data_IF_529318556210
#
_entry.id   IF_529318556210
#
_cell.length_a   1.000
_cell.length_b   1.000
_cell.length_c   1.000
_cell.angle_alpha   90.00
_cell.angle_beta   90.00
_cell.angle_gamma   90.00
#
_symmetry.space_group_name_H-M   'P 1'
#
loop_
_entity.id
_entity.type
_entity.pdbx_description
1 polymer ?
#
# COMPACT_ATOMS: atom_id res chain seq x y z
N UNK A 1 -4.83 -3.30 11.09
CA UNK A 1 -5.87 -3.49 12.32
C UNK A 1 -5.59 -5.48 12.27
N UNK A 2 -5.90 -6.38 13.83
CA UNK A 2 -5.45 -7.16 14.12
C UNK A 2 -5.92 -8.16 13.56
N UNK A 3 -7.81 -7.97 13.01
CA UNK A 3 -8.24 -8.70 12.29
C UNK A 3 -7.41 -9.71 10.97
N UNK A 4 -7.02 -8.55 10.27
CA UNK A 4 -6.24 -9.05 9.06
C UNK A 4 -5.04 -9.89 9.04
N UNK A 5 -4.46 -9.65 10.24
CA UNK A 5 -3.07 -10.46 10.44
C UNK A 5 -3.43 -11.86 10.14
N UNK A 6 -4.67 -12.90 10.52
CA UNK A 6 -5.59 -13.56 10.76
C UNK A 6 -6.29 -14.25 9.25
N UNK A 7 -6.09 -13.17 8.04
CA UNK A 7 -7.50 -13.36 7.32
C UNK A 7 -7.12 -14.70 6.96
N UNK A 8 -5.82 -14.93 6.51
CA UNK A 8 -5.34 -16.31 6.03
C UNK A 8 -5.61 -18.22 6.70
N UNK A 9 -5.47 -17.32 8.13
CA UNK A 9 -5.59 -18.55 9.26
C UNK A 9 -7.28 -19.03 9.52
N UNK A 10 -8.20 -18.09 9.08
CA UNK A 10 -9.10 -17.87 9.48
C UNK A 10 -10.46 -19.41 8.72
N UNK A 11 -10.85 -20.14 9.21
CA UNK A 11 -11.23 -21.80 8.89
C UNK A 11 -12.73 -21.09 7.98
N UNK A 12 -13.31 -20.18 8.24
CA UNK A 12 -14.98 -19.97 8.34
C UNK A 12 -14.81 -18.30 7.74
N UNK A 13 -14.54 -18.01 6.19
CA UNK A 13 -14.83 -17.18 5.76
C UNK A 13 -15.80 -17.01 4.95
N UNK A 14 -16.72 -15.44 5.45
CA UNK A 14 -17.80 -15.32 4.41
C UNK A 14 -17.49 -14.92 2.86
N UNK A 15 -18.54 -15.36 2.11
CA UNK A 15 -18.38 -15.39 0.39
C UNK A 15 -17.74 -14.48 -0.22
N UNK A 16 -18.36 -12.64 0.59
CA UNK A 16 -16.96 -12.12 0.03
C UNK A 16 -15.70 -11.81 0.21
N UNK A 17 -15.44 -12.40 1.83
CA UNK A 17 -14.10 -12.43 2.23
C UNK A 17 -12.90 -13.54 1.36
N UNK A 18 -13.84 -14.66 0.73
CA UNK A 18 -13.33 -15.96 0.13
C UNK A 18 -12.83 -15.35 -1.28
N UNK A 19 -14.19 -14.61 -1.88
CA UNK A 19 -13.63 -13.74 -2.81
C UNK A 19 -12.29 -12.99 -2.91
N UNK A 20 -11.86 -12.19 -1.63
CA UNK A 20 -10.97 -11.52 -1.85
C UNK A 20 -9.56 -12.17 -1.50
N UNK A 21 -9.85 -13.18 -0.69
CA UNK A 21 -8.37 -13.90 -0.43
C UNK A 21 -8.15 -14.98 -2.02
N UNK A 22 -9.27 -14.92 -2.86
CA UNK A 22 -8.84 -15.48 -4.27
C UNK A 22 -8.23 -14.43 -5.05
N UNK A 23 -8.65 -13.26 -4.87
CA UNK A 23 -7.57 -12.09 -5.35
C UNK A 23 -6.41 -12.11 -4.66
N UNK A 24 -6.48 -11.81 -3.70
CA UNK A 24 -5.29 -11.16 -2.74
C UNK A 24 -3.29 -12.54 -2.68
N UNK A 25 -4.32 -14.06 -3.50
CA UNK A 25 -3.35 -15.41 -3.38
C UNK A 25 -2.94 -14.96 -4.87
N UNK A 26 -3.32 -14.21 -6.01
CA UNK A 26 -2.59 -14.05 -6.62
C UNK A 26 -1.18 -13.08 -6.73
N UNK A 27 -0.96 -12.26 -5.85
CA UNK A 27 0.14 -11.87 -5.31
C UNK A 27 0.89 -12.20 -4.62
N UNK A 28 2.12 -12.28 -4.80
CA UNK A 28 3.30 -12.69 -3.69
C UNK A 28 3.56 -11.55 -2.21
N UNK A 29 2.58 -11.66 -1.45
CA UNK A 29 2.18 -10.61 -0.51
C UNK A 29 1.77 -11.24 0.83
N UNK A 30 2.95 -10.51 1.86
CA UNK A 30 2.58 -10.84 3.25
C UNK A 30 1.93 -9.60 3.91
N UNK A 31 1.07 -10.00 5.07
CA UNK A 31 0.09 -8.84 5.62
C UNK A 31 0.63 -8.54 7.21
N UNK A 32 1.62 -7.66 7.00
CA UNK A 32 2.48 -6.69 8.42
C UNK A 32 1.54 -5.43 9.12
N UNK A 33 1.28 -5.83 10.24
CA UNK A 33 0.89 -4.93 11.01
C UNK A 33 1.57 -3.52 11.13
N UNK A 34 1.46 -2.83 11.06
CA UNK A 34 1.95 -1.56 10.97
C UNK A 34 1.30 -0.40 11.96
N UNK A 35 2.10 0.31 12.42
CA UNK A 35 1.99 0.70 13.95
C UNK A 35 1.28 2.51 13.00
N UNK A 36 0.19 2.97 14.08
CA UNK A 36 -0.74 3.63 13.61
C UNK A 36 0.25 5.41 13.04
N UNK A 37 1.77 4.98 13.59
CA UNK A 37 2.83 6.32 13.07
C UNK A 37 3.51 6.44 12.37
N UNK A 38 3.39 5.23 11.42
CA UNK A 38 3.85 4.64 10.67
C UNK A 38 2.75 4.94 8.95
N UNK A 39 1.61 4.44 9.52
CA UNK A 39 0.35 4.91 8.92
C UNK A 39 0.18 5.93 8.53
N UNK A 40 1.30 7.00 8.11
CA UNK A 40 0.87 8.25 7.68
C UNK A 40 0.34 8.76 6.27
N UNK A 41 1.02 8.24 5.29
CA UNK A 41 0.18 8.07 3.95
C UNK A 41 -0.40 7.50 3.86
N UNK A 42 -0.81 5.99 3.85
CA UNK A 42 -2.01 5.40 3.83
C UNK A 42 -3.20 6.10 4.24
N UNK A 43 -3.19 7.20 6.05
CA UNK A 43 -4.30 7.43 6.43
C UNK A 43 -4.26 9.07 5.72
N UNK A 44 -3.33 9.48 5.52
CA UNK A 44 -3.22 10.35 4.42
C UNK A 44 -4.57 10.50 3.45
N UNK A 45 -3.82 9.36 2.14
CA UNK A 45 -4.97 9.11 1.14
C UNK A 45 -6.25 8.70 1.62
N UNK A 46 -6.81 7.86 2.47
CA UNK A 46 -7.65 7.53 2.83
C UNK A 46 -8.77 8.55 3.11
N UNK A 47 -8.03 9.63 3.11
CA UNK A 47 -8.29 11.05 3.96
C UNK A 47 -8.89 11.48 2.76
N UNK A 48 -7.73 11.48 1.96
CA UNK A 48 -7.88 12.65 0.93
C UNK A 48 -8.90 11.95 -0.08
N UNK A 49 -9.57 10.81 -0.35
CA UNK A 49 -10.76 10.44 -0.97
C UNK A 49 -11.85 11.27 -1.05
N UNK A 50 -12.31 11.28 0.51
CA UNK A 50 -12.99 11.95 1.59
C UNK A 50 -12.79 13.72 1.53
N UNK A 51 -12.07 14.17 1.65
CA UNK A 51 -11.76 15.36 1.22
C UNK A 51 -12.00 16.21 -0.54
N UNK A 52 -11.11 15.25 -1.08
CA UNK A 52 -11.17 15.90 -2.35
C UNK A 52 -12.80 15.36 -3.42
N UNK A 53 -13.62 14.64 -3.04
CA UNK A 53 -15.26 14.38 -2.83
C UNK A 53 -15.90 15.80 -2.36
N UNK A 54 -15.53 16.27 -1.13
CA UNK A 54 -16.14 17.55 -0.86
C UNK A 54 -15.13 18.75 -0.56
N UNK A 55 -13.69 18.95 -1.68
CA UNK A 55 -13.28 20.50 -1.42
C UNK A 55 -12.68 20.29 -3.22
N UNK A 56 -13.21 20.88 -4.07
CA UNK A 56 -12.14 20.96 -5.75
C UNK A 56 -10.69 21.37 -5.51
N UNK A 57 -10.39 21.69 -4.42
CA UNK A 57 -8.87 22.37 -3.97
C UNK A 57 -8.76 22.30 -2.62
N UNK A 58 -7.35 21.26 -2.75
CA UNK A 58 -6.17 21.07 -1.49
C UNK A 58 -5.24 20.80 -2.36
N UNK A 59 -4.44 21.14 -2.65
CA UNK A 59 -2.79 21.29 -3.28
C UNK A 59 -1.77 20.75 -2.07
N UNK A 60 -2.29 21.19 -0.87
CA UNK A 60 -0.89 21.28 0.42
C UNK A 60 -1.04 19.60 0.68
N UNK A 61 -2.55 19.13 0.62
CA UNK A 61 -2.18 17.48 1.13
C UNK A 61 -0.92 16.55 0.47
N UNK A 62 -1.74 16.99 -1.31
CA UNK A 62 -1.05 16.13 -2.03
C UNK A 62 0.25 16.56 -2.20
N UNK A 63 1.36 17.45 -1.86
CA UNK A 63 2.84 17.59 -1.76
C UNK A 63 3.10 17.30 -1.04
N UNK A 64 2.55 16.86 0.36
CA UNK A 64 2.88 16.55 1.99
C UNK A 64 3.08 14.79 1.46
N UNK A 65 1.95 14.00 1.06
CA UNK A 65 2.16 13.21 0.54
C UNK A 65 3.20 12.44 -0.32
N UNK A 66 3.50 13.17 -1.44
CA UNK A 66 4.23 12.70 -1.92
C UNK A 66 5.69 13.04 -1.90
N UNK A 67 5.59 14.10 -1.00
CA UNK A 67 7.04 14.34 -0.68
C UNK A 67 7.33 13.28 0.83
N UNK A 68 6.53 12.72 1.33
CA UNK A 68 6.79 11.24 2.24
C UNK A 68 7.00 10.31 1.80
N UNK A 69 6.41 9.43 0.42
CA UNK A 69 6.05 8.73 0.18
C UNK A 69 8.06 8.40 0.09
N UNK A 70 9.32 8.46 -0.48
CA UNK A 70 10.23 8.64 -0.69
C UNK A 70 11.00 7.78 0.95
N UNK A 71 10.33 8.56 1.42
CA UNK A 71 10.81 8.07 3.11
C UNK A 71 10.06 7.29 3.83
N UNK A 72 8.98 6.40 2.88
CA UNK A 72 8.32 5.11 3.72
C UNK A 72 8.70 3.79 3.56
N UNK A 73 9.29 3.41 4.72
CA UNK A 73 10.44 1.81 4.34
C UNK A 73 9.64 1.11 3.67
N UNK A 74 8.40 0.90 3.48
CA UNK A 74 7.95 0.31 2.48
C UNK A 74 8.42 0.44 1.20
N UNK A 75 7.72 1.82 0.46
CA UNK A 75 8.30 2.12 -0.81
C UNK A 75 9.87 2.29 -1.33
N UNK A 76 10.63 2.67 -0.13
CA UNK A 76 12.11 2.75 -0.09
C UNK A 76 11.97 1.04 -0.52
N UNK A 77 11.82 -0.34 0.02
CA UNK A 77 11.80 -1.43 -0.14
C UNK A 77 11.88 -1.79 -1.48
N UNK A 78 10.64 -1.26 -1.90
CA UNK A 78 9.31 -1.84 -2.75
C UNK A 78 10.06 -1.63 -4.56
N UNK A 79 10.93 0.04 -3.86
CA UNK A 79 11.28 0.68 -4.99
C UNK A 79 13.01 -0.05 -5.56
N UNK A 80 13.78 -0.67 -4.34
CA UNK A 80 14.90 -1.26 -4.60
C UNK A 80 14.68 -2.91 -5.00
N UNK A 81 13.56 -3.53 -4.73
CA UNK A 81 13.09 -4.71 -5.25
C UNK A 81 12.99 -4.40 -6.59
N UNK A 82 12.25 -3.28 -6.93
CA UNK A 82 12.28 -3.32 -8.40
C UNK A 82 13.14 -2.61 -9.87
N UNK A 83 14.08 -2.31 -8.44
CA UNK A 83 15.40 -1.83 -9.30
C UNK A 83 16.39 -3.30 -9.52
N UNK A 84 16.32 -3.78 -8.48
CA UNK A 84 16.97 -5.26 -8.52
C UNK A 84 16.36 -6.13 -9.56
N UNK A 85 14.93 -6.54 -9.94
CA UNK A 85 14.50 -7.13 -10.55
C UNK A 85 14.46 -6.51 -12.04
N UNK A 86 14.73 -4.86 -12.51
CA UNK A 86 15.33 -4.48 -14.05
C UNK A 86 15.89 -5.91 -14.65
N UNK A 87 15.62 -5.95 -15.89
CA UNK A 87 16.68 -6.98 -16.88
C UNK A 87 17.73 -5.71 -17.24
N UNK A 88 18.96 -6.05 -17.51
CA UNK A 88 19.73 -5.15 -18.18
C UNK A 88 19.91 -4.29 -18.94
N UNK A 89 18.94 -4.40 -19.69
CA UNK A 89 18.61 -4.05 -20.82
C UNK A 89 18.32 -2.09 -20.76
N UNK A 90 20.41 -1.78 -20.64
CA UNK A 90 20.91 -0.75 -20.33
C UNK A 90 21.86 -0.05 -20.79
N UNK A 91 22.82 -1.52 -21.25
CA UNK A 91 24.43 -0.70 -21.46
C UNK A 91 24.54 -1.36 -22.46
N UNK A 92 23.92 -0.71 -23.35
CA UNK A 92 24.88 -0.77 -25.10
C UNK A 92 24.05 0.71 -25.71
N UNK A 93 24.22 1.97 -25.80
CA UNK A 93 24.43 2.86 -26.75
C UNK A 93 25.14 4.47 -26.04
#
# INVERSE_FOLDING_TARGET
HLSLRHLFMQPNLNAHQRCWMELLCEYDMEIEHVKGKENVVADALSRWRHVAMATSVSTDLQSRILQQLPHESFYIAARAEIESQRPLEGILM
#
